data_IF_470783285385
#
_entry.id   IF_470783285385
#
_cell.length_a   1.000
_cell.length_b   1.000
_cell.length_c   1.000
_cell.angle_alpha   90.00
_cell.angle_beta   90.00
_cell.angle_gamma   90.00
#
_symmetry.space_group_name_H-M   'P 1'
#
loop_
_entity.id
_entity.type
_entity.pdbx_description
1 polymer ?
#
# COMPACT_ATOMS: atom_id res chain seq x y z
N UNK A 1 -27.08 2.39 -24.79
CA UNK A 1 -26.68 3.66 -23.77
C UNK A 1 -26.76 3.40 -21.70
N UNK A 2 -27.54 2.00 -22.16
CA UNK A 2 -27.32 1.56 -20.39
C UNK A 2 -26.18 0.73 -20.10
N UNK A 3 -25.40 -0.35 -21.07
CA UNK A 3 -24.27 -1.02 -21.14
C UNK A 3 -23.52 0.18 -20.72
N UNK A 4 -23.05 1.09 -21.11
CA UNK A 4 -22.19 2.65 -20.97
C UNK A 4 -21.63 2.63 -19.76
N UNK A 5 -22.87 2.92 -19.19
CA UNK A 5 -23.31 3.50 -17.64
C UNK A 5 -22.48 2.19 -16.53
N UNK A 6 -22.81 1.05 -16.87
CA UNK A 6 -22.59 -0.01 -16.22
C UNK A 6 -20.94 -0.33 -16.35
N UNK A 7 -20.29 -0.29 -17.36
CA UNK A 7 -19.41 -0.59 -17.97
C UNK A 7 -17.98 0.50 -17.22
N UNK A 8 -18.32 1.93 -16.99
CA UNK A 8 -17.80 3.13 -16.51
C UNK A 8 -17.57 3.01 -15.09
N UNK A 9 -19.06 2.54 -14.23
CA UNK A 9 -18.91 2.73 -12.77
C UNK A 9 -17.95 1.59 -12.23
N UNK A 10 -18.09 0.27 -13.02
CA UNK A 10 -17.01 -0.80 -12.99
C UNK A 10 -15.47 -0.45 -12.39
N UNK A 11 -15.68 0.15 -13.64
CA UNK A 11 -13.96 0.52 -13.83
C UNK A 11 -13.81 1.53 -12.68
N UNK A 12 -14.31 2.40 -12.76
CA UNK A 12 -14.69 3.36 -11.30
C UNK A 12 -14.12 2.73 -9.74
N UNK A 13 -14.93 1.57 -9.74
CA UNK A 13 -14.67 1.01 -8.24
C UNK A 13 -13.71 0.01 -8.65
N UNK A 14 -13.05 -0.25 -9.61
CA UNK A 14 -11.90 -1.15 -9.71
C UNK A 14 -10.44 -0.06 -9.20
N UNK A 15 -10.83 1.36 -9.78
CA UNK A 15 -9.52 1.96 -9.10
C UNK A 15 -9.57 2.71 -7.91
N UNK A 16 -10.75 2.82 -7.60
CA UNK A 16 -10.67 3.41 -6.18
C UNK A 16 -10.10 1.97 -4.67
N UNK A 17 -11.12 0.90 -5.47
CA UNK A 17 -10.40 -0.66 -4.58
C UNK A 17 -9.09 -0.50 -4.34
N UNK A 18 -8.25 -0.17 -5.35
CA UNK A 18 -6.64 -0.85 -6.00
C UNK A 18 -6.16 0.52 -4.70
N UNK A 19 -6.63 1.61 -5.15
CA UNK A 19 -6.02 2.92 -4.48
C UNK A 19 -6.32 2.48 -2.86
N UNK A 20 -7.57 2.29 -1.96
CA UNK A 20 -8.00 2.44 -1.34
C UNK A 20 -7.13 1.18 -0.19
N UNK A 21 -7.27 0.04 -0.96
CA UNK A 21 -6.47 -1.38 -0.33
C UNK A 21 -5.01 -0.93 -0.52
N UNK A 22 -4.42 -0.22 -1.57
CA UNK A 22 -2.55 0.56 -1.39
C UNK A 22 -2.41 1.05 -0.05
N UNK A 23 -3.56 2.04 0.14
CA UNK A 23 -3.01 2.95 1.56
C UNK A 23 -3.30 2.55 2.54
N UNK A 24 -4.49 1.61 2.86
CA UNK A 24 -5.07 0.67 3.83
C UNK A 24 -3.51 -0.14 4.52
N UNK A 25 -3.30 -1.12 3.48
CA UNK A 25 -1.96 -1.67 3.60
C UNK A 25 0.05 -0.74 3.96
N UNK A 26 -0.18 0.32 3.12
CA UNK A 26 0.79 1.12 4.21
C UNK A 26 1.09 1.57 4.94
N UNK A 27 -0.65 2.15 5.43
CA UNK A 27 -0.83 2.13 7.29
C UNK A 27 -1.01 1.27 7.88
N UNK A 28 -0.88 0.01 7.29
CA UNK A 28 -1.03 -1.58 8.33
C UNK A 28 0.74 -2.13 8.02
N UNK A 29 1.32 -1.85 7.58
CA UNK A 29 3.02 -1.79 7.44
C UNK A 29 3.68 -0.86 8.43
N UNK A 30 3.46 0.13 8.31
CA UNK A 30 3.67 1.11 9.06
C UNK A 30 3.14 0.76 10.93
N UNK A 31 2.14 0.64 11.30
CA UNK A 31 2.07 0.06 12.42
C UNK A 31 3.04 -1.05 12.38
N UNK A 32 3.29 -2.07 11.61
CA UNK A 32 3.56 -3.45 12.13
C UNK A 32 5.19 -2.85 12.72
N UNK A 33 5.51 -2.13 11.52
CA UNK A 33 7.09 -1.49 12.06
C UNK A 33 7.22 -0.98 13.12
N UNK A 34 6.31 -0.37 13.58
CA UNK A 34 6.42 0.70 15.30
C UNK A 34 6.04 -0.82 16.09
N UNK A 35 5.39 -1.85 15.56
CA UNK A 35 5.32 -2.89 16.87
C UNK A 35 6.17 -3.94 16.82
N UNK A 36 7.15 -3.49 16.01
CA UNK A 36 7.99 -4.76 16.15
C UNK A 36 9.79 -4.05 16.04
N UNK A 37 9.86 -3.04 15.18
CA UNK A 37 11.21 -1.88 15.60
C UNK A 37 11.27 -1.00 16.83
N UNK A 38 9.98 -0.60 17.47
CA UNK A 38 9.58 0.45 18.50
C UNK A 38 9.96 1.57 17.71
N UNK A 39 9.51 3.10 18.23
CA UNK A 39 9.73 3.98 17.62
C UNK A 39 11.10 5.08 18.07
N UNK A 40 12.03 4.49 18.86
CA UNK A 40 12.87 5.22 19.45
C UNK A 40 13.50 5.29 17.81
N UNK A 41 14.49 7.03 18.51
CA UNK A 41 15.35 7.32 17.43
C UNK A 41 16.57 5.87 17.06
N UNK A 42 16.59 5.17 17.25
CA UNK A 42 17.35 3.90 16.65
C UNK A 42 16.43 3.33 15.81
N UNK A 43 15.25 3.16 15.94
CA UNK A 43 14.31 2.79 14.71
C UNK A 43 14.13 3.49 13.74
N UNK A 44 14.20 4.45 13.78
CA UNK A 44 14.39 5.32 12.46
C UNK A 44 15.66 5.50 11.84
N UNK A 45 16.85 4.78 11.82
CA UNK A 45 17.83 4.27 11.31
C UNK A 45 17.62 2.80 10.85
N UNK A 46 16.75 2.00 11.24
CA UNK A 46 16.94 0.89 10.64
C UNK A 46 16.16 0.16 9.62
N UNK A 47 17.15 -0.53 8.60
CA UNK A 47 16.66 -0.81 7.34
C UNK A 47 15.59 -2.04 7.77
N UNK A 48 15.44 -2.75 8.87
CA UNK A 48 14.35 -3.87 8.71
C UNK A 48 13.06 -3.41 8.73
N UNK A 49 12.66 -1.85 8.83
CA UNK A 49 11.42 -1.43 8.79
C UNK A 49 10.96 -1.16 7.59
N UNK A 50 11.88 -1.31 6.49
CA UNK A 50 12.27 -1.48 5.00
C UNK A 50 11.58 -2.90 4.93
N UNK A 51 11.80 -4.26 5.31
CA UNK A 51 10.80 -5.25 4.80
C UNK A 51 9.90 -5.04 5.33
N UNK A 52 9.14 -4.71 5.93
CA UNK A 52 7.73 -4.93 5.75
C UNK A 52 7.05 -4.03 5.10
N UNK A 53 7.62 -2.92 4.02
CA UNK A 53 7.12 -2.14 2.82
C UNK A 53 7.34 -3.06 1.50
N UNK A 54 8.27 -3.62 1.72
CA UNK A 54 8.67 -4.81 0.93
C UNK A 54 7.54 -6.20 0.39
N UNK A 55 7.51 -6.92 2.24
CA UNK A 55 6.49 -7.80 2.32
C UNK A 55 5.30 -6.96 1.69
N UNK A 56 4.58 -5.91 2.48
CA UNK A 56 3.00 -5.78 2.26
C UNK A 56 3.16 -5.38 0.46
N UNK A 57 4.50 -4.83 -0.02
CA UNK A 57 3.77 -4.78 -1.27
C UNK A 57 3.89 -6.22 -2.22
N UNK A 58 5.04 -7.00 -2.17
CA UNK A 58 4.71 -8.71 -2.87
C UNK A 58 3.02 -9.01 -2.25
N UNK A 59 2.67 -9.12 -0.90
CA UNK A 59 1.55 -9.30 -0.38
C UNK A 59 0.52 -8.48 -1.37
N UNK A 60 0.44 -7.75 -2.17
CA UNK A 60 0.02 -6.78 -2.60
C UNK A 60 -0.18 -7.52 -4.24
N UNK A 61 0.77 -7.46 -4.73
CA UNK A 61 0.94 -8.19 -5.97
C UNK A 61 0.64 -9.89 -6.17
N UNK A 62 0.60 -10.24 -5.12
CA UNK A 62 -0.26 -11.71 -5.20
C UNK A 62 -1.64 -11.33 -4.81
N UNK A 63 -2.09 -10.66 -4.01
CA UNK A 63 -3.50 -10.68 -3.82
C UNK A 63 -3.94 -10.27 -4.87
N UNK A 64 -3.51 -9.08 -6.13
CA UNK A 64 -3.66 -8.53 -7.28
C UNK A 64 -3.83 -9.71 -8.20
N UNK A 65 -2.83 -10.58 -8.81
CA UNK A 65 -2.80 -11.67 -9.19
C UNK A 65 -4.09 -12.62 -8.91
N UNK A 66 -3.85 -13.26 -7.93
CA UNK A 66 -4.79 -14.10 -7.01
C UNK A 66 -6.35 -13.86 -7.25
N UNK A 67 -6.96 -12.49 -7.23
CA UNK A 67 -8.09 -12.22 -7.33
C UNK A 67 -8.49 -11.84 -8.89
N UNK A 68 -7.35 -12.29 -10.16
CA UNK A 68 -8.00 -11.90 -11.23
C UNK A 68 -8.77 -10.60 -11.57
N UNK A 69 -8.30 -9.25 -10.97
CA UNK A 69 -9.19 -8.36 -11.03
C UNK A 69 -8.99 -7.61 -12.81
N UNK A 70 -7.82 -8.09 -13.44
CA UNK A 70 -7.46 -7.69 -14.92
C UNK A 70 -7.05 -9.52 -15.19
N UNK A 71 -8.01 -9.80 -16.25
CA UNK A 71 -8.28 -10.65 -16.92
C UNK A 71 -6.78 -11.05 -17.98
N UNK A 72 -7.21 -10.62 -19.29
CA UNK A 72 -6.17 -11.72 -20.36
C UNK A 72 -5.40 -10.09 -20.64
N UNK A 73 -5.85 -9.45 -20.06
CA UNK A 73 -5.14 -7.57 -20.16
C UNK A 73 -4.03 -7.77 -18.56
N UNK A 74 -2.83 -7.67 -19.38
CA UNK A 74 -1.68 -7.72 -18.81
C UNK A 74 -2.17 -6.39 -17.52
N UNK A 75 -1.70 -6.42 -16.19
CA UNK A 75 -1.74 -5.32 -15.45
C UNK A 75 -0.44 -4.80 -15.77
N UNK A 76 -0.59 -3.75 -16.99
CA UNK A 76 0.67 -2.90 -17.12
C UNK A 76 1.47 -2.54 -16.13
N UNK A 77 2.84 -2.49 -16.35
CA UNK A 77 3.85 -1.45 -15.31
C UNK A 77 3.72 -0.58 -14.49
N UNK A 78 2.80 0.38 -15.33
CA UNK A 78 2.10 1.88 -14.74
C UNK A 78 1.94 1.51 -13.35
N UNK A 79 1.04 0.17 -13.63
CA UNK A 79 -0.34 -0.06 -12.39
C UNK A 79 0.53 -0.58 -11.08
N UNK A 80 1.71 -1.10 -11.43
CA UNK A 80 2.38 -2.09 -10.45
C UNK A 80 2.87 -0.71 -9.39
N UNK A 81 3.85 0.28 -10.21
CA UNK A 81 4.41 1.04 -9.75
C UNK A 81 3.71 2.29 -9.28
N UNK A 82 2.26 2.40 -9.52
CA UNK A 82 1.60 2.80 -8.63
C UNK A 82 0.87 2.52 -7.38
N UNK A 83 0.89 0.85 -7.40
CA UNK A 83 0.64 0.18 -6.35
C UNK A 83 2.11 0.17 -5.35
N UNK A 84 3.11 0.38 -5.56
CA UNK A 84 4.13 0.30 -4.99
C UNK A 84 4.33 1.59 -4.43
N UNK A 85 4.04 2.53 -5.11
CA UNK A 85 4.53 3.88 -4.69
C UNK A 85 3.36 4.37 -3.86
N UNK A 86 2.21 4.05 -3.98
CA UNK A 86 1.07 4.77 -3.01
C UNK A 86 1.36 3.94 -1.70
N UNK A 87 1.69 2.52 -1.50
CA UNK A 87 1.92 1.63 -0.37
C UNK A 87 2.99 2.22 0.34
N UNK A 88 4.57 2.79 -0.45
CA UNK A 88 5.51 3.22 0.42
C UNK A 88 5.31 4.47 0.27
N UNK A 89 4.41 5.58 -0.05
CA UNK A 89 4.53 6.65 0.39
C UNK A 89 3.52 6.96 1.88
N UNK A 90 2.17 6.22 2.02
CA UNK A 90 1.56 6.43 2.75
C UNK A 90 2.49 5.12 4.27
N UNK A 91 3.48 4.46 3.99
CA UNK A 91 4.40 3.87 5.09
C UNK A 91 4.88 4.97 5.84
N UNK A 92 5.64 5.53 4.52
CA UNK A 92 6.44 6.89 4.99
C UNK A 92 5.90 7.36 5.42
N UNK A 93 4.87 8.09 5.32
CA UNK A 93 4.28 9.08 6.36
C UNK A 93 3.63 8.46 7.62
N UNK A 94 3.01 7.69 7.40
CA UNK A 94 2.63 7.15 8.59
C UNK A 94 3.76 7.07 10.04
N UNK A 95 4.72 5.71 9.53
CA UNK A 95 5.71 5.94 9.92
C UNK A 95 6.46 7.28 10.84
N UNK A 96 6.50 7.83 10.14
CA UNK A 96 7.34 9.34 9.92
C UNK A 96 6.38 9.42 11.18
N UNK A 97 5.11 10.48 11.10
CA UNK A 97 3.88 10.55 12.36
C UNK A 97 4.23 9.70 13.78
N UNK A 98 4.10 8.68 13.61
CA UNK A 98 4.69 7.39 15.12
C UNK A 98 6.10 8.08 15.19
N UNK A 99 7.03 8.17 14.82
CA UNK A 99 8.65 8.23 14.92
C UNK A 99 8.11 9.73 15.82
N UNK A 100 7.88 10.95 15.15
CA UNK A 100 7.56 11.93 15.51
C UNK A 100 7.07 12.48 17.16
N UNK A 101 5.33 11.86 17.20
CA UNK A 101 4.83 11.60 18.29
C UNK A 101 5.43 10.91 19.36
N UNK A 102 5.84 10.08 19.15
CA UNK A 102 6.54 8.99 20.27
C UNK A 102 7.75 9.87 20.63
N UNK A 103 8.88 10.59 19.68
CA UNK A 103 9.57 11.74 20.23
C UNK A 103 9.44 12.65 20.59
N UNK A 104 8.08 12.84 20.70
CA UNK A 104 7.58 14.76 21.40
C UNK A 104 6.35 14.39 22.87
N UNK A 105 6.50 13.10 22.83
CA UNK A 105 5.62 12.57 24.05
C UNK A 105 6.51 11.78 25.44
#
# INVERSE_FOLDING_TARGET
MSTESISDRREHIRSVSVTAMSALLGVGAAVASATWVGTTTTAAQSTETLAFVVGAIVVQYVLINALGIYGEDEFGTKHYLFVAFMTFALWFITWGILLTAEATG
#
